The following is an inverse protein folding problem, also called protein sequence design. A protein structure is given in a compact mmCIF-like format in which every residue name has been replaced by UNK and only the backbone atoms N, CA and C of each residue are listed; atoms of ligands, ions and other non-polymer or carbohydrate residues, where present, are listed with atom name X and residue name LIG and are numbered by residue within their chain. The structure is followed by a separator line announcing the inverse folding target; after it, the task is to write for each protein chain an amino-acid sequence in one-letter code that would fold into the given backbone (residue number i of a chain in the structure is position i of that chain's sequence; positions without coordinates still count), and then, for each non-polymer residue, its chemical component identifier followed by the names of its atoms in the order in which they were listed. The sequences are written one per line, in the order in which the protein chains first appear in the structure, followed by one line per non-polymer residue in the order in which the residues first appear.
data_IF_532789462830
#
_entry.id   IF_532789462830
#
_cell.length_a   1.000
_cell.length_b   1.000
_cell.length_c   1.000
_cell.angle_alpha   90.00
_cell.angle_beta   90.00
_cell.angle_gamma   90.00
#
_symmetry.space_group_name_H-M   'P 1'
#
loop_
_entity.id
_entity.type
_entity.pdbx_description
1 polymer ?
#
# COMPACT_ATOMS: atom_id res chain seq x y z
N UNK A 1 14.41 11.18 10.57
CA UNK A 1 14.84 11.66 11.91
C UNK A 1 15.96 10.78 12.01
N UNK A 2 17.54 11.04 12.92
CA UNK A 2 18.42 10.64 12.94
C UNK A 2 18.87 9.62 13.82
N UNK A 3 18.33 8.31 14.03
CA UNK A 3 18.18 7.36 15.06
C UNK A 3 19.96 7.41 15.59
N UNK A 4 19.39 7.18 16.90
CA UNK A 4 20.95 7.25 17.82
C UNK A 4 21.48 5.22 17.69
N UNK A 5 21.89 5.17 16.80
CA UNK A 5 22.42 3.49 16.64
C UNK A 5 24.05 3.47 17.69
N UNK A 6 24.33 4.59 18.58
CA UNK A 6 25.54 4.62 18.90
C UNK A 6 25.41 3.88 20.19
N UNK A 7 24.14 3.96 21.04
CA UNK A 7 24.02 3.11 22.66
C UNK A 7 23.06 2.28 22.02
N UNK A 8 23.16 1.21 23.30
CA UNK A 8 22.69 0.11 23.36
C UNK A 8 20.68 0.20 22.92
N UNK A 9 20.12 1.31 23.88
CA UNK A 9 18.90 1.72 24.02
C UNK A 9 18.59 2.35 22.82
N UNK A 10 19.37 3.25 22.10
CA UNK A 10 19.13 3.75 21.16
C UNK A 10 18.83 2.78 19.67
N UNK A 11 19.85 1.65 19.52
CA UNK A 11 19.66 0.73 18.86
C UNK A 11 18.42 -0.06 18.98
N UNK A 12 18.37 -0.47 19.91
CA UNK A 12 17.04 -1.23 20.87
C UNK A 12 15.78 -0.42 20.43
N UNK A 13 15.60 0.60 20.45
CA UNK A 13 14.15 1.69 20.11
C UNK A 13 14.51 1.79 18.23
N UNK A 14 15.52 1.79 17.72
CA UNK A 14 15.30 1.25 16.30
C UNK A 14 14.95 0.12 15.30
N UNK A 15 15.15 -0.92 16.48
CA UNK A 15 14.87 -1.78 16.05
C UNK A 15 13.49 -2.45 16.73
N UNK A 16 12.99 -2.22 17.34
CA UNK A 16 11.25 -1.89 17.87
C UNK A 16 10.46 -0.77 16.81
N UNK A 17 11.11 0.19 16.32
CA UNK A 17 10.57 0.96 15.03
C UNK A 17 10.33 -0.07 13.96
N UNK A 18 11.44 -0.55 13.82
CA UNK A 18 11.36 -0.89 12.40
C UNK A 18 10.98 -2.35 12.49
N UNK A 19 10.42 -2.94 13.65
CA UNK A 19 9.61 -4.27 13.28
C UNK A 19 8.39 -3.92 13.24
N UNK A 20 7.94 -2.62 14.21
CA UNK A 20 6.81 -2.14 13.56
C UNK A 20 5.82 -1.41 12.55
N UNK A 21 7.26 -1.17 11.90
CA UNK A 21 6.54 -0.55 10.84
C UNK A 21 7.75 -0.69 8.90
N UNK A 22 7.01 0.27 7.91
CA UNK A 22 8.75 0.37 6.58
C UNK A 22 8.72 1.94 7.33
N UNK A 23 10.02 2.11 7.16
CA UNK A 23 11.18 2.98 7.29
C UNK A 23 12.32 2.83 6.48
N UNK A 24 12.36 3.44 5.05
CA UNK A 24 13.34 2.79 4.26
C UNK A 24 14.80 3.36 4.66
N UNK A 25 14.78 4.84 5.31
CA UNK A 25 16.00 5.54 6.28
C UNK A 25 16.18 5.01 6.98
N UNK A 26 15.78 4.39 8.06
CA UNK A 26 15.96 3.23 9.05
C UNK A 26 16.56 2.08 8.63
N UNK A 27 16.15 1.57 7.62
CA UNK A 27 16.52 0.35 7.43
C UNK A 27 18.02 0.10 6.44
N UNK A 28 18.19 1.15 6.24
CA UNK A 28 19.44 1.83 5.87
C UNK A 28 20.80 1.88 6.19
N UNK A 29 20.17 2.40 7.29
CA UNK A 29 20.98 2.67 8.63
C UNK A 29 21.51 1.97 9.36
N UNK A 30 20.39 0.54 10.13
CA UNK A 30 20.52 -0.42 10.26
C UNK A 30 21.20 -2.00 9.75
N UNK A 31 20.59 -1.24 8.31
CA UNK A 31 21.94 -2.32 7.22
C UNK A 31 23.16 -2.17 7.51
N UNK A 32 23.31 -0.84 7.23
CA UNK A 32 25.10 -0.02 7.17
C UNK A 32 25.53 -0.32 8.58
N UNK A 33 25.14 -0.12 9.92
CA UNK A 33 25.18 -0.25 11.07
C UNK A 33 25.88 -1.93 10.99
N UNK A 34 24.89 -3.05 10.97
CA UNK A 34 25.55 -4.31 11.19
C UNK A 34 26.29 -4.52 10.06
N UNK A 35 26.47 -3.80 8.90
CA UNK A 35 27.47 -4.60 7.94
C UNK A 35 28.59 -4.16 8.58
N UNK A 36 29.00 -3.02 9.02
CA UNK A 36 29.94 -2.29 9.42
C UNK A 36 30.68 -2.81 10.58
N UNK A 37 29.64 -3.31 11.44
CA UNK A 37 30.10 -3.65 12.21
C UNK A 37 30.88 -5.56 12.32
N UNK A 38 30.17 -5.95 11.07
CA UNK A 38 30.69 -7.32 11.10
C UNK A 38 31.90 -7.19 10.25
N UNK A 39 32.22 -6.39 9.32
CA UNK A 39 33.34 -6.43 9.40
C UNK A 39 34.66 -5.89 10.06
N UNK A 40 34.40 -5.21 11.54
CA UNK A 40 35.11 -4.23 12.16
C UNK A 40 35.15 -5.53 13.72
N UNK A 41 34.64 -6.91 13.51
CA UNK A 41 34.33 -7.99 13.83
C UNK A 41 35.38 -8.17 14.86
N UNK A 42 36.55 -8.52 14.71
CA UNK A 42 37.77 -8.45 15.29
C UNK A 42 38.07 -7.37 16.20
N UNK A 43 38.10 -6.11 15.78
CA UNK A 43 38.32 -4.99 16.57
C UNK A 43 37.14 -4.43 17.66
N UNK A 44 35.76 -4.63 16.85
CA UNK A 44 34.75 -4.04 17.53
C UNK A 44 33.85 -4.97 17.94
N UNK A 45 32.92 -5.27 19.32
CA UNK A 45 32.40 -6.03 19.71
C UNK A 45 30.72 -6.14 18.94
N UNK A 46 30.47 -7.15 18.43
CA UNK A 46 28.94 -6.91 17.96
C UNK A 46 27.91 -7.32 19.18
N UNK A 47 26.56 -6.48 19.28
CA UNK A 47 25.46 -6.71 20.10
C UNK A 47 25.19 -7.72 19.76
N UNK A 48 25.66 -9.17 19.50
CA UNK A 48 24.96 -10.40 19.25
C UNK A 48 23.17 -10.62 20.10
N UNK A 49 22.65 -10.14 20.55
CA UNK A 49 21.68 -10.28 20.95
C UNK A 49 20.86 -9.38 19.68
N UNK A 50 21.54 -7.93 19.12
CA UNK A 50 20.32 -6.75 19.13
C UNK A 50 20.92 -7.53 17.47
N UNK A 51 21.63 -8.13 17.10
CA UNK A 51 22.04 -8.47 15.66
C UNK A 51 20.85 -9.87 15.55
N UNK A 52 21.07 -10.85 16.23
CA UNK A 52 19.91 -11.54 16.44
C UNK A 52 18.90 -11.65 16.30
N UNK A 53 18.03 -10.63 17.12
CA UNK A 53 16.73 -9.93 16.82
C UNK A 53 16.76 -9.29 15.76
N UNK A 54 17.98 -8.55 15.15
CA UNK A 54 17.40 -7.89 13.99
C UNK A 54 17.18 -9.15 12.53
N UNK A 55 18.08 -10.23 12.33
CA UNK A 55 17.83 -11.40 11.32
C UNK A 55 16.86 -11.92 11.90
N UNK A 56 16.23 -12.27 13.08
CA UNK A 56 14.83 -12.58 13.06
C UNK A 56 13.96 -11.83 12.54
N UNK A 57 13.49 -10.79 12.57
CA UNK A 57 12.86 -9.69 12.05
C UNK A 57 12.58 -9.86 10.29
N UNK A 58 13.76 -9.77 9.86
CA UNK A 58 14.03 -10.01 8.57
C UNK A 58 13.78 -11.52 7.99
N UNK A 59 13.85 -12.87 8.31
CA UNK A 59 13.72 -14.34 8.40
C UNK A 59 12.21 -14.30 8.72
N UNK A 60 11.72 -13.53 9.63
CA UNK A 60 10.41 -13.82 10.20
C UNK A 60 9.77 -13.31 9.00
N UNK A 61 10.32 -11.88 8.31
CA UNK A 61 9.44 -11.29 7.21
C UNK A 61 9.37 -12.07 6.44
N UNK A 62 10.42 -12.63 5.60
CA UNK A 62 10.99 -13.60 5.07
C UNK A 62 9.95 -15.22 4.50
N UNK A 63 9.72 -15.46 6.13
CA UNK A 63 8.71 -16.94 6.10
C UNK A 63 7.21 -16.45 6.01
N UNK A 64 7.01 -15.12 6.90
CA UNK A 64 5.62 -15.13 6.65
C UNK A 64 4.61 -14.82 5.70
N UNK A 65 4.12 -16.17 5.63
CA UNK A 65 3.23 -16.76 4.59
C UNK A 65 1.87 -16.57 4.58
N UNK A 66 1.70 -16.04 5.86
CA UNK A 66 -0.42 -15.96 6.38
C UNK A 66 0.02 -14.87 6.88
N UNK A 67 -1.24 -13.87 6.88
CA UNK A 67 -1.97 -12.58 7.12
C UNK A 67 -2.78 -13.09 8.78
N UNK A 68 -3.40 -11.87 9.22
CA UNK A 68 -4.03 -12.27 10.39
C UNK A 68 -5.41 -13.05 10.24
N UNK A 69 -5.62 -13.18 8.75
CA UNK A 69 -7.33 -13.81 8.45
C UNK A 69 -6.52 -15.59 7.64
N UNK A 70 -5.47 -15.55 7.90
CA UNK A 70 -4.83 -16.93 7.25
C UNK A 70 -4.66 -17.27 6.02
N UNK A 71 -4.80 -16.02 5.12
CA UNK A 71 -4.39 -16.00 3.54
C UNK A 71 -2.96 -16.13 3.29
N UNK A 72 -2.81 -16.80 2.23
CA UNK A 72 -1.18 -17.21 1.47
C UNK A 72 -0.66 -16.22 1.37
N UNK A 73 0.26 -15.09 1.89
CA UNK A 73 0.66 -14.07 1.36
C UNK A 73 1.42 -14.31 0.52
N UNK A 74 1.88 -13.16 -0.59
CA UNK A 74 2.77 -13.61 -1.48
C UNK A 74 4.19 -13.32 -0.81
N UNK A 75 4.94 -14.47 -0.65
CA UNK A 75 6.54 -13.95 -0.18
C UNK A 75 7.09 -12.65 -0.39
N UNK A 76 7.88 -12.11 0.97
CA UNK A 76 8.32 -11.24 0.70
C UNK A 76 9.41 -10.94 0.03
N UNK A 77 10.05 -10.42 -0.99
CA UNK A 77 11.20 -10.61 -1.61
C UNK A 77 12.67 -9.85 -0.49
N UNK A 78 13.51 -10.01 -0.45
CA UNK A 78 14.60 -9.86 0.65
C UNK A 78 14.89 -8.18 0.69
N UNK A 79 14.26 -7.92 -0.54
CA UNK A 79 14.07 -5.78 -0.19
C UNK A 79 12.99 -5.67 0.45
N UNK A 80 11.99 -6.33 0.03
CA UNK A 80 10.89 -5.75 1.32
C UNK A 80 10.56 -6.73 2.66
N UNK A 81 11.60 -7.72 2.89
CA UNK A 81 11.89 -8.11 4.01
C UNK A 81 13.35 -7.23 4.79
N UNK A 82 13.95 -6.52 3.91
CA UNK A 82 14.67 -5.71 4.57
C UNK A 82 13.87 -4.01 5.23
N UNK A 83 12.98 -3.79 4.10
CA UNK A 83 12.09 -2.74 4.70
C UNK A 83 12.75 -1.62 3.39
N UNK A 84 13.62 -1.83 2.19
CA UNK A 84 14.22 -0.77 1.45
C UNK A 84 12.79 -0.54 0.25
N UNK A 85 12.05 -1.56 0.53
CA UNK A 85 10.71 -1.76 -0.25
C UNK A 85 9.43 -1.87 0.23
N UNK A 86 8.51 -1.40 -0.08
CA UNK A 86 6.75 -1.72 0.40
C UNK A 86 6.48 -2.77 -0.38
N UNK A 87 5.54 -3.70 0.41
CA UNK A 87 5.15 -4.51 -0.16
C UNK A 87 3.95 -4.36 -1.25
N UNK A 88 4.05 -4.79 -2.20
CA UNK A 88 2.74 -4.54 -3.23
C UNK A 88 1.42 -4.57 -2.87
N UNK A 89 0.82 -2.99 -2.55
CA UNK A 89 -0.34 -3.38 -1.94
C UNK A 89 -0.49 -2.27 -0.55
N UNK A 90 0.47 -2.17 -0.36
CA UNK A 90 0.66 -0.99 1.45
C UNK A 90 1.57 0.04 0.77
N UNK A 91 0.50 0.51 -0.50
CA UNK A 91 0.81 1.93 -1.12
C UNK A 91 -0.31 2.72 0.04
N UNK A 92 -0.24 4.22 0.42
CA UNK A 92 -0.98 4.88 0.90
C UNK A 92 -1.76 5.08 -0.83
N UNK A 93 -2.67 4.80 -0.84
CA UNK A 93 -4.02 4.88 -1.94
C UNK A 93 -4.37 6.17 -1.35
N UNK A 94 -4.72 7.41 -2.15
CA UNK A 94 -5.59 7.98 -2.18
C UNK A 94 -6.80 7.48 -2.35
N UNK A 95 -7.93 7.52 -1.11
CA UNK A 95 -9.50 7.32 -1.01
C UNK A 95 -10.07 7.71 -1.95
N UNK A 96 -10.31 6.67 -3.09
CA UNK A 96 -11.07 6.45 -4.33
C UNK A 96 -12.15 6.18 -4.34
N UNK A 97 -12.80 6.08 -3.05
CA UNK A 97 -13.92 5.67 -2.85
C UNK A 97 -15.56 6.73 -3.25
N UNK A 98 -15.49 7.95 -3.06
CA UNK A 98 -16.31 8.92 -3.54
C UNK A 98 -16.41 9.08 -5.46
N UNK A 99 -14.99 9.26 -5.25
CA UNK A 99 -14.87 9.42 -6.98
C UNK A 99 -15.15 7.73 -7.32
N UNK A 100 -14.96 7.03 -7.27
CA UNK A 100 -15.60 5.69 -7.91
C UNK A 100 -16.83 5.49 -7.51
N UNK A 101 -17.88 5.65 -6.32
CA UNK A 101 -19.16 6.20 -6.37
C UNK A 101 -20.06 7.12 -7.25
N UNK A 102 -19.48 8.30 -7.54
CA UNK A 102 -19.69 9.48 -8.38
C UNK A 102 -19.50 8.84 -10.20
N UNK A 103 -18.23 8.22 -10.50
CA UNK A 103 -18.33 8.07 -11.63
C UNK A 103 -19.62 6.81 -11.78
N UNK A 104 -19.99 5.59 -10.88
CA UNK A 104 -20.92 4.51 -10.81
C UNK A 104 -22.18 5.37 -10.93
N UNK A 105 -22.28 5.91 -10.33
CA UNK A 105 -23.98 6.86 -10.45
C UNK A 105 -24.38 7.10 -12.06
N UNK A 106 -22.66 8.55 -12.23
CA UNK A 106 -23.03 8.71 -13.91
C UNK A 106 -23.29 7.34 -14.39
N UNK A 107 -22.33 6.99 -14.90
CA UNK A 107 -23.08 6.02 -15.71
C UNK A 107 -23.96 4.84 -15.80
N UNK A 108 -24.56 4.57 -14.49
CA UNK A 108 -25.99 4.13 -14.36
C UNK A 108 -27.00 5.02 -15.12
N UNK A 109 -26.45 6.80 -14.68
CA UNK A 109 -27.47 7.40 -15.02
C UNK A 109 -27.73 7.94 -16.68
N UNK A 110 -26.38 7.72 -17.48
CA UNK A 110 -26.11 7.91 -18.86
C UNK A 110 -27.01 6.74 -19.55
N UNK A 111 -27.08 5.42 -19.23
CA UNK A 111 -27.06 4.73 -19.36
C UNK A 111 -28.90 4.78 -19.75
N UNK A 112 -29.40 4.91 -18.01
CA UNK A 112 -30.76 5.30 -18.63
C UNK A 112 -30.92 6.19 -19.67
N UNK A 113 -30.66 7.31 -19.83
CA UNK A 113 -30.60 8.78 -20.71
C UNK A 113 -30.50 7.95 -22.26
N UNK A 114 -30.19 7.18 -22.37
CA UNK A 114 -29.79 5.82 -23.61
C UNK A 114 -28.50 5.83 -24.37
N UNK A 115 -27.36 6.41 -23.56
CA UNK A 115 -26.35 6.28 -24.12
C UNK A 115 -25.65 4.85 -23.83
N UNK A 116 -24.56 4.49 -24.68
CA UNK A 116 -24.11 3.21 -24.94
C UNK A 116 -23.08 3.19 -23.65
N UNK A 117 -22.92 1.74 -23.13
CA UNK A 117 -21.93 1.67 -21.85
C UNK A 117 -20.31 2.12 -22.11
N UNK A 118 -20.10 2.42 -23.38
CA UNK A 118 -18.93 3.04 -23.86
C UNK A 118 -18.67 4.17 -23.44
N UNK A 119 -19.43 4.45 -24.19
CA UNK A 119 -19.94 6.51 -24.50
C UNK A 119 -20.30 6.81 -22.77
N UNK A 120 -20.37 6.49 -22.15
CA UNK A 120 -20.94 6.66 -20.51
C UNK A 120 -19.62 6.50 -19.69
N UNK A 121 -19.03 5.44 -20.15
CA UNK A 121 -17.65 5.20 -19.38
C UNK A 121 -16.51 5.88 -19.78
N UNK A 122 -16.28 6.40 -21.05
CA UNK A 122 -15.82 7.54 -21.33
C UNK A 122 -16.08 8.76 -21.09
N UNK A 123 -16.71 9.45 -20.73
CA UNK A 123 -17.49 10.48 -20.53
C UNK A 123 -17.42 10.65 -18.82
N UNK A 124 -17.17 9.63 -18.26
CA UNK A 124 -17.14 9.78 -17.07
C UNK A 124 -16.08 9.54 -16.54
N UNK A 125 -14.91 9.23 -17.68
CA UNK A 125 -13.68 9.32 -17.73
C UNK A 125 -13.13 10.57 -17.69
N UNK A 126 -13.12 11.09 -18.27
CA UNK A 126 -13.31 12.71 -18.58
C UNK A 126 -13.64 13.34 -17.81
N UNK A 127 -14.90 13.13 -16.93
CA UNK A 127 -15.49 13.90 -15.86
C UNK A 127 -14.60 13.72 -14.81
N UNK A 128 -14.47 12.63 -13.81
CA UNK A 128 -14.16 12.65 -12.97
C UNK A 128 -12.17 11.91 -13.02
N UNK A 129 -11.12 11.71 -14.04
CA UNK A 129 -10.18 11.57 -13.97
C UNK A 129 -8.94 12.75 -14.86
N UNK A 130 -7.75 12.99 -14.35
CA UNK A 130 -6.72 13.72 -14.87
C UNK A 130 -6.10 12.63 -15.61
N UNK A 131 -6.78 12.33 -17.11
CA UNK A 131 -6.19 11.95 -18.42
C UNK A 131 -5.09 10.50 -17.95
N UNK A 132 -5.76 9.55 -19.11
CA UNK A 132 -5.14 8.59 -19.40
C UNK A 132 -5.17 6.94 -19.33
N UNK A 133 -5.72 6.65 -18.04
CA UNK A 133 -5.98 5.77 -17.18
C UNK A 133 -7.65 5.71 -16.32
N UNK A 134 -8.50 6.55 -16.86
CA UNK A 134 -9.81 7.16 -16.66
C UNK A 134 -10.90 5.45 -16.27
N UNK A 135 -10.79 5.16 -18.06
CA UNK A 135 -11.28 4.46 -18.22
C UNK A 135 -11.76 3.16 -17.83
N UNK A 136 -10.82 2.22 -17.19
CA UNK A 136 -10.80 0.90 -16.40
C UNK A 136 -10.85 1.61 -15.45
N UNK A 137 -10.67 2.30 -14.89
CA UNK A 137 -10.79 2.44 -12.89
C UNK A 137 -12.51 3.15 -12.95
N UNK A 138 -13.50 3.63 -14.08
CA UNK A 138 -14.74 4.05 -14.66
C UNK A 138 -15.31 2.43 -14.25
N UNK A 139 -14.73 1.83 -15.76
CA UNK A 139 -15.13 0.37 -15.68
C UNK A 139 -15.27 -0.45 -14.25
N UNK A 140 -14.61 -0.76 -13.65
CA UNK A 140 -14.07 -1.34 -12.23
C UNK A 140 -14.94 -0.69 -10.98
N UNK A 141 -15.67 0.57 -11.02
CA UNK A 141 -16.31 1.78 -10.34
C UNK A 141 -17.73 1.11 -10.79
N UNK A 142 -17.79 0.71 -11.72
CA UNK A 142 -19.10 0.58 -12.57
C UNK A 142 -19.73 -0.78 -12.51
N UNK A 143 -18.70 -1.93 -12.14
CA UNK A 143 -19.27 -2.96 -12.21
C UNK A 143 -19.25 -3.07 -10.37
N UNK A 144 -18.38 -2.52 -9.73
CA UNK A 144 -18.92 -2.85 -8.18
C UNK A 144 -19.97 -1.80 -7.52
N UNK A 145 -20.40 -0.87 -8.33
CA UNK A 145 -21.72 -0.15 -8.01
C UNK A 145 -22.97 -0.13 -8.32
N UNK A 146 -23.42 -0.62 -9.84
CA UNK A 146 -24.10 -0.84 -10.84
C UNK A 146 -25.23 -1.42 -10.24
N UNK A 147 -25.48 -2.77 -9.53
CA UNK A 147 -26.57 -3.53 -8.92
C UNK A 147 -27.25 -2.54 -7.75
N UNK A 148 -26.04 -2.08 -6.91
CA UNK A 148 -26.58 -0.98 -5.87
C UNK A 148 -27.94 0.32 -6.34
N UNK A 149 -27.30 1.14 -7.50
CA UNK A 149 -27.26 2.56 -8.39
C UNK A 149 -28.50 1.53 -9.47
N UNK A 150 -28.88 0.57 -9.75
CA UNK A 150 -29.84 0.32 -10.87
C UNK A 150 -31.40 0.32 -10.16
N UNK A 151 -31.56 0.41 -8.57
CA UNK A 151 -32.41 0.62 -8.12
C UNK A 151 -32.78 2.19 -7.41
N UNK A 152 -32.25 2.47 -7.75
CA UNK A 152 -32.16 4.46 -7.31
C UNK A 152 -32.86 4.85 -8.54
N UNK A 153 -33.82 6.05 -8.11
CA UNK A 153 -34.50 7.31 -9.31
C UNK A 153 -33.18 8.08 -9.57
N UNK A 154 -33.47 8.59 -11.24
CA UNK A 154 -32.54 9.08 -11.94
C UNK A 154 -32.18 10.47 -11.09
N UNK A 155 -32.79 11.41 -10.03
CA UNK A 155 -32.84 12.58 -9.47
C UNK A 155 -31.93 12.17 -8.56
N UNK A 156 -32.12 11.01 -7.83
CA UNK A 156 -31.10 10.78 -6.44
C UNK A 156 -29.44 10.10 -7.32
N UNK A 157 -29.38 9.74 -8.76
CA UNK A 157 -27.92 8.87 -9.02
C UNK A 157 -27.54 10.78 -9.71
N UNK A 158 -28.51 11.80 -10.26
CA UNK A 158 -27.52 13.03 -10.86
C UNK A 158 -27.54 13.21 -9.33
N UNK A 159 -28.03 13.90 -8.12
CA UNK A 159 -27.76 14.46 -6.99
C UNK A 159 -26.24 13.86 -6.36
N UNK A 160 -25.69 13.04 -7.00
CA UNK A 160 -24.56 11.84 -6.62
C UNK A 160 -23.38 12.53 -7.09
N UNK A 161 -22.89 13.10 -8.42
CA UNK A 161 -22.42 13.22 -9.80
C UNK A 161 -23.01 15.09 -10.02
N UNK A 162 -23.87 15.53 -9.49
CA UNK A 162 -23.80 16.90 -9.87
C UNK A 162 -22.30 17.54 -9.32
#
# INVERSE_FOLDING_TARGET
MKWDLSSDEGLDAALCNFEAGHDPVLALQLAEYFNQRLKDADVVSIQEPLLIRYFRIVMGRLCDDTDEWHKQRKRSTPEQAFGFTLARGKHQREDTELRDIRCAAYVVWARRQGQTKLEAIGEAANRFHSADAGDKAVEKAYLKYQDVFNGFPASVLENLFA
#
